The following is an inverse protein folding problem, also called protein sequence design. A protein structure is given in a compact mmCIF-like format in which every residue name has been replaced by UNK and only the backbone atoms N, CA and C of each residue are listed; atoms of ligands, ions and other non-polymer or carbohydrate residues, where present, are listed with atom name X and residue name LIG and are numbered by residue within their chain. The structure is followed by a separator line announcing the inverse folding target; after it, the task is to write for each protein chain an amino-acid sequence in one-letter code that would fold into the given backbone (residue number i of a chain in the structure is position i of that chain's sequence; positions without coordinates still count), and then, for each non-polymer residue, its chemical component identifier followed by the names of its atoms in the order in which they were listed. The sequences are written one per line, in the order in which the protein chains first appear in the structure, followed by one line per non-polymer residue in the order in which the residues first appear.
data_IF_961294454816
#
_entry.id   IF_961294454816
#
_cell.length_a   1.000
_cell.length_b   1.000
_cell.length_c   1.000
_cell.angle_alpha   90.00
_cell.angle_beta   90.00
_cell.angle_gamma   90.00
#
_symmetry.space_group_name_H-M   'P 1'
#
loop_
_entity.id
_entity.type
_entity.pdbx_description
1 polymer ?
#
# COMPACT_ATOMS: atom_id res chain seq x y z
N UNK A 1 19.76 6.23 -3.64
CA UNK A 1 19.26 5.43 -2.83
C UNK A 1 17.43 5.94 -2.93
N UNK A 2 16.27 5.01 -3.27
CA UNK A 2 15.45 5.42 -3.03
C UNK A 2 14.41 4.84 -2.16
N UNK A 3 13.66 5.12 -1.05
CA UNK A 3 12.73 4.74 0.08
C UNK A 3 11.65 5.30 0.00
N UNK A 4 10.45 4.08 -0.16
CA UNK A 4 9.33 4.90 0.39
C UNK A 4 8.84 4.99 1.65
N UNK A 5 8.02 6.30 1.97
CA UNK A 5 8.26 6.65 3.38
C UNK A 5 6.70 6.76 3.76
N UNK A 6 5.64 6.83 4.71
CA UNK A 6 4.30 7.51 4.67
C UNK A 6 4.83 9.30 5.39
N UNK A 7 3.89 9.81 4.09
CA UNK A 7 4.03 11.03 4.81
C UNK A 7 2.92 11.71 5.62
N UNK A 8 2.23 11.48 5.30
CA UNK A 8 0.90 12.07 6.15
C UNK A 8 0.14 10.79 6.98
N UNK A 9 -0.23 10.74 7.79
CA UNK A 9 -1.29 9.11 8.65
C UNK A 9 -2.53 10.20 8.66
N UNK A 10 -3.52 9.50 7.26
CA UNK A 10 -4.82 9.71 7.24
C UNK A 10 -5.45 8.34 8.01
N UNK A 11 -5.98 9.07 9.51
CA UNK A 11 -6.65 7.21 9.88
C UNK A 11 -8.50 7.48 9.67
N UNK A 12 -8.66 6.52 8.53
CA UNK A 12 -10.00 6.74 8.36
C UNK A 12 -9.69 4.50 8.39
N UNK A 13 -10.88 5.18 9.06
CA UNK A 13 -10.76 3.07 9.45
C UNK A 13 -10.97 2.20 8.01
N UNK A 14 -9.88 1.34 7.85
CA UNK A 14 -9.85 0.71 6.17
C UNK A 14 -10.86 -0.07 6.69
N UNK A 15 -12.28 -0.59 5.49
CA UNK A 15 -12.80 -0.82 5.42
C UNK A 15 -12.44 -2.57 5.90
N UNK A 16 -12.86 -3.40 6.34
CA UNK A 16 -12.37 -4.92 6.84
C UNK A 16 -13.02 -5.82 5.37
N UNK A 17 -13.54 -5.84 4.75
CA UNK A 17 -13.94 -6.11 3.42
C UNK A 17 -13.95 -5.39 1.72
N UNK A 18 -13.45 -5.90 1.15
CA UNK A 18 -13.20 -6.32 -0.47
C UNK A 18 -14.29 -5.01 -0.58
N UNK A 19 -15.04 -5.33 -0.32
CA UNK A 19 -17.00 -5.41 -0.54
C UNK A 19 -16.77 -3.37 -0.81
N UNK A 20 -16.75 -3.06 0.55
CA UNK A 20 -17.13 -1.58 0.72
C UNK A 20 -15.51 -0.92 1.03
N UNK A 21 -14.98 -1.41 0.45
CA UNK A 21 -13.66 -0.79 0.52
C UNK A 21 -13.01 0.34 -0.59
N UNK A 22 -13.11 1.83 -0.27
CA UNK A 22 -13.00 2.93 -1.47
C UNK A 22 -12.12 2.86 -2.11
N UNK A 23 -10.88 2.04 -2.73
CA UNK A 23 -9.72 1.62 -3.09
C UNK A 23 -10.18 0.42 -4.14
N UNK A 24 -11.68 -0.26 -4.02
CA UNK A 24 -11.84 -1.61 -4.89
C UNK A 24 -11.98 -1.35 -6.39
N UNK A 25 -12.02 -0.30 -7.05
CA UNK A 25 -11.93 0.26 -8.66
C UNK A 25 -10.29 1.02 -8.79
N UNK A 26 -9.86 0.88 -7.93
CA UNK A 26 -8.03 1.48 -7.91
C UNK A 26 -7.30 0.82 -7.55
N UNK A 27 -7.41 -0.32 -7.05
CA UNK A 27 -6.71 -1.48 -6.29
C UNK A 27 -6.58 -2.90 -7.27
N UNK A 28 -5.58 -3.93 -6.88
CA UNK A 28 -5.56 -4.97 -7.39
C UNK A 28 -7.14 -5.65 -7.79
N UNK A 29 -8.27 -5.36 -6.83
CA UNK A 29 -9.39 -5.98 -6.73
C UNK A 29 -9.90 -5.41 -8.32
N UNK A 30 -9.72 -4.11 -8.44
CA UNK A 30 -10.58 -4.28 -10.05
C UNK A 30 -10.38 -4.56 -11.51
N UNK A 31 -9.46 -5.69 -11.01
CA UNK A 31 -9.39 -6.64 -12.39
C UNK A 31 -9.60 -8.33 -11.54
N UNK A 32 -10.04 -8.45 -11.24
CA UNK A 32 -10.72 -9.94 -10.09
C UNK A 32 -11.94 -9.97 -10.14
N UNK A 33 -12.59 -11.21 -10.65
CA UNK A 33 -13.67 -11.59 -10.42
C UNK A 33 -14.08 -12.07 -8.75
N UNK A 34 -15.31 -12.15 -8.92
CA UNK A 34 -15.62 -12.54 -7.39
C UNK A 34 -15.23 -13.84 -7.01
N UNK A 35 -14.82 -14.93 -7.10
CA UNK A 35 -14.03 -15.87 -6.16
C UNK A 35 -12.46 -15.22 -6.33
N UNK A 36 -12.15 -14.90 -7.22
CA UNK A 36 -10.62 -14.01 -7.00
C UNK A 36 -10.74 -13.03 -5.63
N UNK A 37 -11.65 -12.38 -5.84
CA UNK A 37 -11.94 -11.56 -4.74
C UNK A 37 -12.23 -11.96 -3.21
N UNK A 38 -13.39 -13.33 -3.01
CA UNK A 38 -12.83 -13.58 -1.79
C UNK A 38 -11.51 -14.05 -1.15
N UNK A 39 -10.71 -15.06 -2.16
CA UNK A 39 -9.47 -15.36 -2.09
C UNK A 39 -8.72 -14.47 -1.75
N UNK A 40 -8.56 -13.21 -2.34
CA UNK A 40 -8.08 -12.22 -1.97
C UNK A 40 -8.35 -11.56 -0.85
N UNK A 41 -9.71 -11.64 -0.23
CA UNK A 41 -10.58 -11.21 1.06
C UNK A 41 -9.59 -12.07 1.92
N UNK A 42 -9.43 -13.51 1.92
CA UNK A 42 -8.78 -14.49 3.00
C UNK A 42 -7.28 -14.46 3.08
N UNK A 43 -6.34 -13.90 1.92
CA UNK A 43 -5.18 -13.43 2.07
C UNK A 43 -4.71 -12.21 2.95
N UNK A 44 -5.20 -10.72 2.53
CA UNK A 44 -5.14 -9.76 2.59
C UNK A 44 -4.76 -9.82 4.30
N UNK A 45 -3.99 -8.77 4.29
CA UNK A 45 -3.75 -8.20 5.63
C UNK A 45 -3.66 -6.46 5.71
N UNK A 46 -4.13 -6.22 6.74
CA UNK A 46 -3.51 -4.53 6.97
C UNK A 46 -2.61 -4.14 7.43
N UNK A 47 -1.81 -3.19 7.44
CA UNK A 47 -0.57 -3.03 8.11
C UNK A 47 -0.70 -1.13 8.24
N UNK A 48 -1.10 -0.90 9.35
CA UNK A 48 -0.81 0.75 9.69
C UNK A 48 0.43 0.95 9.77
N UNK A 49 1.32 2.35 9.48
CA UNK A 49 2.56 2.76 9.48
C UNK A 49 2.09 4.07 10.00
N UNK A 50 3.63 4.55 10.98
CA UNK A 50 3.38 6.31 11.46
C UNK A 50 3.92 7.19 10.35
N UNK A 51 3.57 8.13 9.89
CA UNK A 51 4.12 9.02 9.17
C UNK A 51 5.59 9.33 9.69
N UNK A 52 6.19 9.38 8.39
CA UNK A 52 8.24 9.22 8.33
C UNK A 52 8.47 8.09 8.83
N UNK A 53 8.13 6.82 8.97
CA UNK A 53 8.38 5.59 9.09
C UNK A 53 8.46 5.26 7.72
N UNK A 54 9.74 4.41 7.66
CA UNK A 54 10.16 3.69 6.45
C UNK A 54 9.30 2.23 6.21
N UNK A 55 8.73 2.64 4.86
CA UNK A 55 8.24 1.14 4.29
C UNK A 55 9.15 0.19 4.03
N UNK A 56 10.08 0.83 2.81
CA UNK A 56 10.84 -0.09 2.09
C UNK A 56 12.03 0.58 1.94
N UNK A 57 13.00 0.12 1.73
CA UNK A 57 14.18 0.69 0.51
C UNK A 57 14.16 0.18 -0.91
N UNK A 58 14.72 0.93 -1.74
CA UNK A 58 14.85 0.38 -2.99
C UNK A 58 15.93 -0.80 -3.18
N UNK A 59 16.13 -1.41 -3.63
CA UNK A 59 17.02 -2.65 -3.75
C UNK A 59 16.99 -3.75 -2.55
N UNK A 60 15.91 -3.98 -1.73
CA UNK A 60 15.30 -4.81 -0.65
C UNK A 60 14.29 -5.22 -1.82
N UNK A 61 14.44 -6.73 -1.03
CA UNK A 61 13.59 -7.81 -1.63
C UNK A 61 12.32 -7.79 -0.88
N UNK A 62 11.05 -7.26 -2.00
CA UNK A 62 9.70 -7.10 -1.76
C UNK A 62 9.22 -8.54 -2.42
N UNK A 63 8.50 -8.93 -0.86
CA UNK A 63 8.23 -9.93 -1.29
C UNK A 63 6.22 -10.13 -0.91
N UNK A 64 6.10 -8.78 -1.06
CA UNK A 64 4.59 -8.43 -0.92
C UNK A 64 3.94 -7.46 -1.19
N UNK A 65 2.87 -7.15 -2.42
CA UNK A 65 2.38 -5.87 -3.43
C UNK A 65 1.21 -5.62 -2.05
N UNK A 66 1.50 -3.89 -1.94
CA UNK A 66 0.49 -3.39 -1.06
C UNK A 66 -0.41 -2.23 -2.02
N UNK A 67 -1.71 -2.00 -1.90
CA UNK A 67 -2.38 -1.04 -2.26
C UNK A 67 -2.48 0.29 -1.26
N UNK A 68 -1.99 2.11 -1.18
CA UNK A 68 -2.64 2.70 0.05
C UNK A 68 -4.35 3.04 -0.13
N UNK A 69 -4.46 2.35 0.86
CA UNK A 69 -5.99 2.71 1.57
C UNK A 69 -6.69 4.14 1.93
N UNK A 70 -5.35 4.67 2.74
CA UNK A 70 -5.67 5.63 3.30
C UNK A 70 -4.59 6.84 3.11
N UNK A 71 -4.37 7.79 3.31
CA UNK A 71 -2.53 8.62 3.60
C UNK A 71 -1.82 9.26 2.37
N UNK A 72 -1.22 9.28 2.30
CA UNK A 72 0.19 9.46 1.25
C UNK A 72 1.42 8.88 1.18
N UNK A 73 1.66 7.89 0.46
CA UNK A 73 3.21 7.60 0.65
C UNK A 73 3.94 7.98 -0.61
N UNK A 74 5.74 8.55 0.07
CA UNK A 74 5.73 9.15 -0.41
C UNK A 74 7.51 8.54 -1.26
N UNK A 75 7.38 8.16 -2.22
CA UNK A 75 8.65 7.09 -3.29
C UNK A 75 9.82 8.67 -3.32
N UNK A 76 10.70 8.51 -2.26
CA UNK A 76 11.72 9.29 -2.51
C UNK A 76 13.13 8.63 -3.38
N UNK A 77 13.38 9.25 -4.49
CA UNK A 77 14.44 8.53 -5.23
C UNK A 77 16.03 9.49 -4.78
N UNK A 78 17.04 9.21 -4.25
CA UNK A 78 18.43 9.99 -4.59
C UNK A 78 18.82 9.61 -5.71
N UNK A 79 19.38 10.14 -6.32
CA UNK A 79 20.22 9.80 -7.94
C UNK A 79 22.03 9.90 -7.06
N UNK A 80 22.45 9.10 -7.60
CA UNK A 80 23.75 9.04 -7.10
C UNK A 80 24.81 10.36 -7.33
N UNK A 81 24.33 11.29 -7.84
CA UNK A 81 24.50 12.87 -7.66
C UNK A 81 24.31 13.55 -6.82
N UNK A 82 23.83 13.12 -5.76
CA UNK A 82 23.17 13.95 -4.22
C UNK A 82 22.28 15.05 -4.64
N UNK A 83 21.37 15.50 -6.30
CA UNK A 83 20.68 15.93 -6.45
C UNK A 83 19.20 15.52 -6.02
#
# INVERSE_FOLDING_TARGET
MAKLAISEKIAHCAPVDCGDCPIRHRAVCARCESDELELLEQIKYYRNFEAGQTVIWSGDQMDFVASVVSGIATLTQTMEDGR
#
